data_IF_928609138287
#
_entry.id   IF_928609138287
#
_cell.length_a   1.000
_cell.length_b   1.000
_cell.length_c   1.000
_cell.angle_alpha   90.00
_cell.angle_beta   90.00
_cell.angle_gamma   90.00
#
_symmetry.space_group_name_H-M   'P 1'
#
loop_
_entity.id
_entity.type
_entity.pdbx_description
1 polymer ?
#
# COMPACT_ATOMS: atom_id res chain seq x y z
N UNK A 1 12.89 -0.49 -7.49
CA UNK A 1 11.60 -0.10 -7.16
C UNK A 1 11.31 -0.38 -5.80
N UNK A 2 10.81 0.25 -4.89
CA UNK A 2 10.92 0.03 -3.17
C UNK A 2 9.78 -0.41 -3.05
N UNK A 3 9.11 -1.03 -2.25
CA UNK A 3 7.54 -1.38 -1.98
C UNK A 3 6.87 -0.21 -1.66
N UNK A 4 7.51 0.63 -0.60
CA UNK A 4 6.78 1.71 -0.48
C UNK A 4 6.33 2.90 -1.25
N UNK A 5 7.54 2.65 -2.65
CA UNK A 5 7.33 3.58 -3.59
C UNK A 5 5.99 2.78 -5.01
N UNK A 6 5.64 1.37 -4.57
CA UNK A 6 4.69 0.74 -5.06
C UNK A 6 3.35 0.80 -4.60
N UNK A 7 3.35 0.97 -3.47
CA UNK A 7 1.92 1.23 -2.72
C UNK A 7 1.81 2.57 -2.39
N UNK A 8 2.35 3.29 -2.72
CA UNK A 8 2.41 4.58 -2.84
C UNK A 8 1.17 4.86 -4.06
N UNK A 9 1.99 4.41 -5.23
CA UNK A 9 2.13 4.84 -7.29
C UNK A 9 0.58 4.06 -7.10
N UNK A 10 0.29 2.97 -6.51
CA UNK A 10 -1.19 2.15 -6.62
C UNK A 10 -1.90 1.81 -5.28
N UNK A 11 -2.15 3.46 -4.87
CA UNK A 11 -2.98 3.94 -3.83
C UNK A 11 -3.45 5.20 -4.06
N UNK A 12 -3.00 6.49 -3.33
CA UNK A 12 -3.60 7.55 -3.36
C UNK A 12 -2.95 8.44 -4.23
N UNK A 13 -1.82 8.12 -4.53
CA UNK A 13 -0.95 8.88 -5.97
C UNK A 13 -1.13 8.83 -6.79
N UNK A 14 -1.33 7.06 -6.96
CA UNK A 14 -1.58 7.03 -8.79
C UNK A 14 -3.19 7.51 -8.68
N UNK A 15 -3.97 7.60 -7.76
CA UNK A 15 -5.47 8.16 -8.08
C UNK A 15 -5.50 9.84 -8.12
N UNK A 16 -4.48 10.14 -7.78
CA UNK A 16 -4.26 11.99 -7.80
C UNK A 16 -3.49 11.61 -9.21
N UNK A 17 -2.59 10.98 -9.33
CA UNK A 17 -1.86 11.30 -10.82
C UNK A 17 -2.61 10.87 -11.72
N UNK A 18 -4.10 10.11 -11.58
CA UNK A 18 -4.98 10.18 -12.59
C UNK A 18 -6.17 11.30 -12.69
N UNK A 19 -6.05 12.50 -12.08
CA UNK A 19 -6.74 13.40 -11.47
C UNK A 19 -7.80 13.09 -10.70
N UNK A 20 -7.77 12.40 -9.32
CA UNK A 20 -8.69 11.93 -8.52
C UNK A 20 -8.20 13.20 -7.14
N UNK A 21 -8.96 14.27 -7.27
CA UNK A 21 -8.61 15.25 -6.50
C UNK A 21 -9.49 15.23 -4.95
N UNK A 22 -10.22 14.44 -5.08
CA UNK A 22 -11.41 14.25 -3.89
C UNK A 22 -10.43 14.63 -2.16
N UNK A 23 -9.41 13.77 -2.06
CA UNK A 23 -8.80 13.53 -1.32
C UNK A 23 -9.02 12.78 -0.14
N UNK A 24 -9.69 11.55 -0.71
CA UNK A 24 -9.85 10.67 0.08
C UNK A 24 -9.92 9.70 -0.80
N UNK A 25 -9.83 9.20 -2.10
CA UNK A 25 -9.91 8.27 -2.61
C UNK A 25 -8.15 7.41 -2.74
N UNK A 26 -8.29 6.26 -2.53
CA UNK A 26 -7.19 5.84 -1.65
C UNK A 26 -6.41 5.91 -0.86
N UNK A 27 -7.44 6.01 -0.16
CA UNK A 27 -7.08 5.84 1.76
C UNK A 27 -8.12 5.19 2.23
N UNK A 28 -8.04 4.31 3.40
CA UNK A 28 -8.92 3.71 4.02
C UNK A 28 -9.30 4.22 5.38
N UNK A 29 -10.31 5.28 4.89
CA UNK A 29 -10.79 5.97 6.37
C UNK A 29 -12.46 6.47 6.00
N UNK A 30 -13.24 6.71 7.03
CA UNK A 30 -14.58 6.86 7.02
C UNK A 30 -15.16 8.27 5.65
N UNK A 31 -16.22 7.35 4.46
CA UNK A 31 -16.38 8.64 4.08
C UNK A 31 -15.47 8.11 2.70
N UNK A 32 -14.42 7.38 2.34
CA UNK A 32 -13.44 7.42 1.17
C UNK A 32 -14.26 6.42 0.91
N UNK A 33 -14.16 5.83 -1.00
CA UNK A 33 -14.85 4.68 -1.19
C UNK A 33 -14.33 3.05 -0.81
N UNK A 34 -14.77 2.17 -0.69
CA UNK A 34 -14.09 1.01 0.06
C UNK A 34 -13.31 0.21 -1.06
N UNK A 35 -12.02 1.02 -1.59
CA UNK A 35 -11.28 0.46 -2.59
C UNK A 35 -9.97 -0.58 -1.85
N UNK A 36 -10.20 -1.92 -1.81
CA UNK A 36 -8.68 -2.03 -0.82
C UNK A 36 -8.32 -3.83 -1.28
N UNK A 37 -7.69 -4.13 -1.07
CA UNK A 37 -6.94 -5.63 -1.51
C UNK A 37 -6.27 -6.22 0.09
N UNK A 38 -6.40 -7.49 0.22
CA UNK A 38 -5.64 -8.24 1.33
C UNK A 38 -4.93 -9.09 0.76
N UNK A 39 -3.96 -9.16 1.33
CA UNK A 39 -2.69 -9.73 0.79
C UNK A 39 -2.30 -11.00 1.76
N UNK A 40 -1.68 -12.05 1.52
CA UNK A 40 -1.07 -12.91 2.29
C UNK A 40 0.24 -12.69 2.06
N UNK A 41 1.39 -12.23 3.23
CA UNK A 41 2.66 -11.81 2.61
C UNK A 41 2.90 -12.28 4.01
N UNK A 42 4.00 -13.06 3.72
CA UNK A 42 4.47 -14.04 4.81
C UNK A 42 5.68 -12.92 5.54
N UNK A 43 6.95 -12.31 4.58
CA UNK A 43 8.05 -11.76 5.16
C UNK A 43 7.44 -9.75 5.06
N UNK A 44 7.70 -9.05 6.18
CA UNK A 44 7.51 -7.74 6.03
C UNK A 44 8.35 -7.25 6.78
N UNK A 45 8.64 -6.12 5.68
CA UNK A 45 9.96 -5.35 5.93
C UNK A 45 10.22 -4.10 6.28
N UNK A 46 10.94 -3.70 7.44
CA UNK A 46 10.87 -1.89 7.69
C UNK A 46 11.66 -1.85 6.95
N UNK A 47 11.26 -0.67 5.90
CA UNK A 47 12.24 -0.06 4.72
C UNK A 47 12.94 0.91 5.88
N UNK A 48 14.58 0.56 5.58
CA UNK A 48 15.43 1.33 6.55
C UNK A 48 15.43 2.73 5.80
N UNK A 49 15.38 3.94 5.91
CA UNK A 49 15.42 5.18 5.29
C UNK A 49 16.52 4.63 4.86
N UNK A 50 17.26 5.31 3.56
CA UNK A 50 18.51 5.72 3.08
C UNK A 50 18.81 7.11 3.40
N UNK A 51 19.83 6.88 4.12
CA UNK A 51 20.17 8.52 5.03
C UNK A 51 20.37 9.84 4.26
N UNK A 52 20.20 9.43 2.81
CA UNK A 52 20.62 10.28 1.85
C UNK A 52 19.27 11.43 1.53
N UNK A 53 18.27 10.85 2.12
CA UNK A 53 16.76 10.83 1.49
C UNK A 53 15.68 11.63 2.60
N UNK A 54 16.32 12.51 3.48
CA UNK A 54 15.73 13.32 4.37
C UNK A 54 14.20 14.19 3.91
N UNK A 55 13.56 13.63 3.72
CA UNK A 55 12.37 14.02 3.60
C UNK A 55 10.87 13.40 4.09
N UNK A 56 11.02 13.07 5.20
CA UNK A 56 10.33 12.39 6.12
C UNK A 56 10.37 12.44 7.63
N UNK A 57 9.23 12.70 8.28
CA UNK A 57 9.41 12.23 9.66
C UNK A 57 10.07 11.39 10.36
N UNK A 58 11.19 11.76 11.38
CA UNK A 58 12.03 10.31 12.13
C UNK A 58 11.06 9.93 13.13
N UNK A 59 9.87 10.64 13.49
CA UNK A 59 9.06 10.20 14.44
C UNK A 59 8.88 8.72 14.59
N UNK A 60 9.30 7.81 15.71
CA UNK A 60 9.09 6.53 15.99
C UNK A 60 7.21 6.35 15.93
N UNK A 61 6.45 7.31 16.37
CA UNK A 61 5.32 7.34 15.85
C UNK A 61 4.30 7.05 14.83
N UNK A 62 4.98 8.08 13.60
CA UNK A 62 5.37 7.88 12.57
C UNK A 62 5.42 6.29 11.63
N UNK A 63 5.96 5.50 12.35
CA UNK A 63 6.24 4.14 12.13
C UNK A 63 5.93 3.56 10.82
N UNK A 64 6.52 3.43 9.89
CA UNK A 64 6.28 2.97 7.95
C UNK A 64 5.71 1.70 8.71
N UNK A 65 4.43 1.49 8.20
CA UNK A 65 3.81 -0.21 8.40
C UNK A 65 5.11 -0.90 7.75
N UNK A 66 5.75 -1.58 8.18
CA UNK A 66 6.57 -2.98 7.21
C UNK A 66 5.55 -3.29 5.95
N UNK A 67 6.24 -3.32 5.03
CA UNK A 67 5.64 -3.68 3.72
C UNK A 67 6.14 -4.70 3.10
N UNK A 68 5.26 -5.72 2.49
CA UNK A 68 5.98 -6.88 1.58
C UNK A 68 7.50 -6.75 0.71
N UNK A 69 8.35 -8.05 1.04
CA UNK A 69 9.66 -7.84 0.80
C UNK A 69 9.49 -8.31 -0.93
N UNK A 70 9.77 -7.27 -2.15
CA UNK A 70 9.62 -6.99 -3.04
C UNK A 70 10.39 -7.81 -3.81
N UNK A 71 11.69 -8.43 -3.85
CA UNK A 71 13.02 -9.04 -4.02
C UNK A 71 12.82 -10.37 -4.77
N UNK A 72 13.82 -10.05 -6.18
CA UNK A 72 14.06 -11.29 -7.12
C UNK A 72 13.82 -12.79 -6.64
N UNK A 73 14.39 -12.42 -4.97
CA UNK A 73 14.87 -14.05 -4.41
C UNK A 73 13.41 -14.32 -3.48
N UNK A 74 12.34 -13.56 -3.34
CA UNK A 74 11.98 -13.26 -2.09
C UNK A 74 10.18 -14.07 -2.51
N UNK A 75 9.88 -14.88 -2.02
CA UNK A 75 8.33 -15.19 -2.10
C UNK A 75 7.71 -13.92 -2.35
N UNK A 76 6.91 -13.91 -3.52
CA UNK A 76 5.97 -12.63 -4.11
C UNK A 76 4.57 -12.89 -2.80
N UNK A 77 4.13 -11.85 -2.28
CA UNK A 77 2.53 -12.21 -1.18
C UNK A 77 1.50 -12.13 -2.10
N UNK A 78 0.64 -13.03 -2.22
CA UNK A 78 -0.66 -13.39 -3.10
C UNK A 78 -1.00 -12.83 -2.15
N UNK A 79 -2.57 -12.07 -3.14
CA UNK A 79 -3.63 -11.30 -3.21
C UNK A 79 -4.70 -12.55 -3.15
N UNK A 80 -5.17 -11.87 -1.89
CA UNK A 80 -6.20 -13.38 -1.82
C UNK A 80 -7.71 -12.64 -1.56
N UNK A 81 -7.85 -11.09 -1.70
CA UNK A 81 -9.16 -10.71 -2.08
C UNK A 81 -8.92 -8.87 -2.77
N UNK A 82 -9.67 -8.22 -3.58
CA UNK A 82 -9.68 -7.14 -3.78
C UNK A 82 -10.90 -6.78 -4.29
N UNK A 83 -11.52 -5.25 -3.71
CA UNK A 83 -12.32 -5.22 -3.39
C UNK A 83 -12.78 -3.67 -4.17
N UNK A 84 -13.43 -3.25 -4.94
CA UNK A 84 -13.70 -1.64 -5.47
C UNK A 84 -14.79 -1.47 -5.17
N UNK A 85 -15.21 -0.01 -4.24
CA UNK A 85 -16.06 0.98 -3.84
C UNK A 85 -16.99 -0.23 -2.95
N UNK A 86 -17.21 -1.63 -2.10
CA UNK A 86 -17.65 -2.31 -1.68
C UNK A 86 -17.76 -3.57 -2.41
N UNK A 87 -17.80 -3.40 -3.98
CA UNK A 87 -17.89 -5.22 -4.89
C UNK A 87 -16.71 -5.60 -4.83
N UNK A 88 -16.87 -7.22 -4.36
CA UNK A 88 -15.49 -8.19 -4.40
C UNK A 88 -15.54 -7.92 -6.24
N UNK A 89 -14.39 -8.09 -6.66
CA UNK A 89 -13.58 -8.46 -8.00
C UNK A 89 -13.09 -9.49 -8.09
N UNK A 90 -11.68 -10.13 -7.05
CA UNK A 90 -11.57 -11.00 -6.68
C UNK A 90 -11.63 -12.01 -5.59
N UNK A 91 -11.50 -12.78 -4.68
CA UNK A 91 -11.55 -13.65 -3.94
C UNK A 91 -10.62 -15.09 -3.83
N UNK A 92 -10.16 -15.19 -2.72
CA UNK A 92 -9.44 -17.07 -2.47
C UNK A 92 -9.65 -16.78 -0.73
N UNK A 93 -10.23 -16.22 0.01
CA UNK A 93 -10.33 -16.79 1.70
C UNK A 93 -11.81 -17.14 1.83
N UNK A 94 -12.59 -17.23 0.60
CA UNK A 94 -13.95 -17.73 0.71
C UNK A 94 -13.66 -19.50 -0.04
#
# INVERSE_FOLDING_TARGET
MSPRAAFTAHTRAGHRAAGVNDGVTGSLVPGAPAHYAIWDATDLVVATPDSRVQRWSTDPRAGVPPLPRLEPDATLPRCLRTVRAGAVLHDAIT
#
